data_IF_047448165728
#
_entry.id   IF_047448165728
#
_cell.length_a   1.000
_cell.length_b   1.000
_cell.length_c   1.000
_cell.angle_alpha   90.00
_cell.angle_beta   90.00
_cell.angle_gamma   90.00
#
_symmetry.space_group_name_H-M   'P 1'
#
loop_
_entity.id
_entity.type
_entity.pdbx_description
1 polymer ?
#
# COMPACT_ATOMS: atom_id res chain seq x y z
N UNK A 1 1.08 -11.08 7.25
CA UNK A 1 0.85 -10.71 5.90
C UNK A 1 0.89 -9.46 5.63
N UNK A 2 1.49 -8.61 4.69
CA UNK A 2 1.29 -7.28 4.18
C UNK A 2 1.15 -7.60 2.89
N UNK A 3 0.04 -6.53 2.61
CA UNK A 3 -0.50 -6.47 1.85
C UNK A 3 -0.67 -5.16 0.35
N UNK A 4 0.40 -5.69 -0.18
CA UNK A 4 0.35 -4.96 -1.21
C UNK A 4 -0.86 -5.02 -2.28
N UNK A 5 -1.59 -3.70 -2.12
CA UNK A 5 -3.00 -3.45 -2.74
C UNK A 5 -3.33 -4.56 -4.22
N UNK A 6 -3.83 -5.64 -3.79
CA UNK A 6 -4.40 -6.42 -4.28
C UNK A 6 -5.68 -6.40 -4.74
N UNK A 7 -6.21 -7.41 -5.56
CA UNK A 7 -7.65 -7.11 -5.69
C UNK A 7 -8.18 -6.68 -7.00
N UNK A 8 -7.21 -5.92 -7.89
CA UNK A 8 -7.37 -5.12 -9.24
C UNK A 8 -8.10 -5.99 -10.05
N UNK A 9 -6.99 -7.52 -9.89
CA UNK A 9 -7.65 -8.46 -11.58
C UNK A 9 -9.21 -8.77 -11.02
N UNK A 10 -9.34 -9.08 -9.29
CA UNK A 10 -10.21 -9.75 -9.01
C UNK A 10 -11.73 -8.76 -9.06
N UNK A 11 -11.44 -7.40 -8.86
CA UNK A 11 -12.68 -6.63 -9.26
C UNK A 11 -12.93 -6.60 -10.22
N UNK A 12 -11.43 -6.14 -11.35
CA UNK A 12 -11.79 -6.23 -12.76
C UNK A 12 -13.25 -7.88 -13.34
N UNK A 13 -12.27 -8.69 -12.88
CA UNK A 13 -13.09 -10.07 -13.34
C UNK A 13 -14.60 -10.29 -12.79
N UNK A 14 -14.56 -10.01 -11.08
CA UNK A 14 -16.53 -9.44 -10.76
C UNK A 14 -17.16 -8.87 -11.46
N UNK A 15 -16.34 -7.56 -11.87
CA UNK A 15 -17.24 -6.89 -12.71
C UNK A 15 -17.52 -7.27 -14.03
N UNK A 16 -17.19 -8.17 -14.57
CA UNK A 16 -17.02 -8.61 -15.92
C UNK A 16 -18.63 -9.88 -15.86
N UNK A 17 -18.71 -10.59 -14.84
CA UNK A 17 -19.33 -11.49 -14.19
C UNK A 17 -20.97 -10.58 -14.15
N UNK A 18 -20.91 -9.70 -12.76
CA UNK A 18 -21.87 -9.49 -12.25
C UNK A 18 -22.75 -7.66 -12.99
N UNK A 19 -23.64 -7.76 -13.11
CA UNK A 19 -24.43 -6.66 -13.84
C UNK A 19 -24.42 -5.34 -12.57
N UNK A 20 -24.54 -4.36 -13.08
CA UNK A 20 -24.97 -3.12 -12.49
C UNK A 20 -23.69 -2.64 -11.48
N UNK A 21 -22.52 -3.10 -12.09
CA UNK A 21 -21.48 -3.05 -10.90
C UNK A 21 -21.11 -0.80 -11.08
N UNK A 22 -20.79 -0.50 -10.06
CA UNK A 22 -19.78 0.90 -9.37
C UNK A 22 -18.70 1.09 -10.55
N UNK A 23 -18.30 1.77 -11.37
CA UNK A 23 -17.41 2.43 -12.22
C UNK A 23 -17.68 1.78 -12.87
N UNK A 24 -19.09 0.27 -13.49
CA UNK A 24 -19.15 0.19 -14.84
C UNK A 24 -18.22 -1.49 -14.82
N UNK A 25 -18.32 -2.16 -16.11
CA UNK A 25 -18.04 -3.73 -16.37
C UNK A 25 -16.45 -3.19 -16.61
N UNK A 26 -16.15 -2.35 -17.39
CA UNK A 26 -14.52 -2.34 -17.78
C UNK A 26 -13.44 -1.01 -16.82
N UNK A 27 -14.32 -0.52 -15.78
CA UNK A 27 -13.69 0.64 -14.87
C UNK A 27 -12.68 0.57 -14.49
N UNK A 28 -12.32 -0.68 -13.55
CA UNK A 28 -10.84 -1.29 -13.17
C UNK A 28 -10.28 -1.42 -14.21
N UNK A 29 -10.16 -1.86 -15.52
CA UNK A 29 -9.05 -2.20 -16.83
C UNK A 29 -8.79 -0.87 -17.03
N UNK A 30 -10.20 -0.21 -17.45
CA UNK A 30 -9.48 1.50 -17.93
C UNK A 30 -9.16 2.22 -16.42
N UNK A 31 -9.13 2.46 -15.35
CA UNK A 31 -8.56 2.69 -14.49
C UNK A 31 -7.17 2.50 -14.30
N UNK A 32 -6.97 1.23 -14.31
CA UNK A 32 -5.53 0.73 -13.97
C UNK A 32 -4.81 1.16 -16.15
N UNK A 33 -5.24 1.34 -16.85
CA UNK A 33 -4.71 1.23 -18.19
C UNK A 33 -4.15 2.74 -17.64
N UNK A 34 -5.18 3.59 -17.33
CA UNK A 34 -5.24 4.96 -17.29
C UNK A 34 -3.80 5.79 -16.29
N UNK A 35 -2.99 4.67 -15.43
CA UNK A 35 -2.28 5.56 -14.68
C UNK A 35 -1.17 5.26 -15.53
N UNK A 36 -1.05 4.55 -16.74
CA UNK A 36 0.13 4.59 -17.03
C UNK A 36 0.63 5.00 -18.63
N UNK A 37 1.76 5.37 -18.87
CA UNK A 37 1.77 6.98 -20.66
C UNK A 37 1.37 5.54 -21.47
N UNK A 38 0.86 6.35 -22.56
CA UNK A 38 -0.24 5.61 -23.37
C UNK A 38 0.97 4.92 -24.78
N UNK A 39 2.24 4.73 -24.37
CA UNK A 39 3.46 4.28 -25.10
C UNK A 39 5.14 3.89 -24.33
N UNK A 40 5.00 2.97 -25.04
CA UNK A 40 6.47 1.47 -23.99
C UNK A 40 5.25 0.89 -23.66
N UNK A 41 6.05 -0.78 -22.66
CA UNK A 41 5.98 -1.41 -23.07
C UNK A 41 5.27 -1.48 -21.10
N UNK A 42 4.75 -1.61 -20.61
CA UNK A 42 3.87 -2.31 -18.79
C UNK A 42 4.55 -3.51 -18.19
N UNK A 43 5.69 -3.53 -17.20
CA UNK A 43 5.53 -4.73 -16.68
C UNK A 43 5.56 -4.43 -15.51
N UNK A 44 4.37 -4.93 -14.83
CA UNK A 44 3.97 -5.87 -13.43
C UNK A 44 4.77 -6.30 -12.88
N UNK A 45 5.37 -6.29 -11.84
CA UNK A 45 6.51 -6.61 -11.15
C UNK A 45 6.53 -7.10 -9.97
N UNK A 46 6.31 -8.50 -9.61
CA UNK A 46 5.51 -9.42 -8.89
C UNK A 46 6.76 -10.28 -8.23
N UNK A 47 6.61 -9.72 -6.96
CA UNK A 47 7.96 -10.34 -5.53
C UNK A 47 7.34 -11.80 -5.38
N UNK A 48 8.15 -12.97 -4.96
CA UNK A 48 8.11 -13.91 -4.19
C UNK A 48 6.90 -13.55 -3.40
N UNK A 49 7.16 -12.60 -2.22
CA UNK A 49 5.91 -12.23 -1.22
C UNK A 49 4.92 -11.96 -1.32
N UNK A 50 4.52 -11.17 -3.02
CA UNK A 50 3.62 -10.99 -3.30
C UNK A 50 3.10 -12.20 -4.28
N UNK A 51 3.66 -13.45 -4.60
CA UNK A 51 3.39 -14.09 -5.49
C UNK A 51 2.05 -14.94 -5.74
N UNK A 52 0.67 -14.82 -4.75
CA UNK A 52 -0.31 -15.66 -4.10
C UNK A 52 -1.31 -14.50 -5.29
N UNK A 53 -1.01 -12.84 -5.61
CA UNK A 53 -1.46 -12.28 -6.39
C UNK A 53 -1.41 -12.45 -7.61
N UNK A 54 -0.36 -13.48 -8.18
CA UNK A 54 0.48 -13.40 -9.57
C UNK A 54 -0.90 -13.72 -10.71
N UNK A 55 -1.75 -15.08 -10.30
CA UNK A 55 -2.80 -15.09 -11.47
C UNK A 55 -3.94 -14.32 -11.77
N UNK A 56 -4.27 -12.79 -10.33
CA UNK A 56 -4.70 -11.94 -10.77
C UNK A 56 -4.32 -10.88 -11.75
N UNK A 57 -3.12 -10.59 -11.68
CA UNK A 57 -2.14 -9.68 -12.17
C UNK A 57 -2.00 -10.17 -13.56
N UNK A 58 -1.99 -11.76 -13.80
CA UNK A 58 -1.91 -11.92 -15.18
C UNK A 58 -3.18 -12.26 -16.03
N UNK A 59 -4.43 -12.49 -15.23
CA UNK A 59 -5.83 -12.50 -15.83
C UNK A 59 -6.00 -10.91 -16.29
N UNK A 60 -5.47 -9.31 -15.14
CA UNK A 60 -5.88 -8.25 -15.58
C UNK A 60 -5.19 -8.23 -16.77
N UNK A 61 -3.53 -8.30 -16.93
CA UNK A 61 -2.81 -8.50 -18.16
C UNK A 61 -3.39 -8.94 -19.75
N UNK A 62 -4.00 -9.89 -19.54
CA UNK A 62 -4.75 -10.63 -20.63
C UNK A 62 -6.01 -9.37 -21.05
N UNK A 63 -6.56 -8.91 -19.93
CA UNK A 63 -7.78 -7.85 -20.67
C UNK A 63 -6.72 -6.28 -20.88
N UNK A 64 -5.74 -6.22 -20.86
CA UNK A 64 -4.88 -4.99 -21.27
C UNK A 64 -4.37 -4.84 -22.73
N UNK A 65 -4.36 -5.80 -22.94
CA UNK A 65 -3.13 -6.74 -24.63
C UNK A 65 -1.77 -6.69 -24.13
N UNK A 66 -1.23 -6.55 -25.26
CA UNK A 66 0.12 -6.68 -25.70
C UNK A 66 1.02 -6.34 -24.99
N UNK A 67 1.01 -4.78 -24.77
CA UNK A 67 2.03 -3.88 -24.19
C UNK A 67 1.65 -4.30 -22.73
N UNK A 68 1.13 -4.69 -21.94
CA UNK A 68 1.63 -5.29 -20.60
C UNK A 68 1.88 -6.40 -20.33
N UNK A 69 2.65 -6.92 -19.55
CA UNK A 69 3.42 -8.03 -18.99
C UNK A 69 3.37 -8.37 -17.16
N UNK A 70 3.32 -9.22 -17.05
CA UNK A 70 3.72 -10.07 -15.61
C UNK A 70 5.18 -10.51 -15.97
N UNK A 71 6.10 -9.82 -14.98
CA UNK A 71 7.17 -10.18 -14.09
C UNK A 71 7.72 -10.26 -13.15
N UNK A 72 9.16 -11.54 -12.67
CA UNK A 72 9.41 -11.65 -11.35
C UNK A 72 10.40 -10.79 -11.21
N UNK A 73 11.01 -10.61 -9.64
CA UNK A 73 11.90 -9.69 -9.43
C UNK A 73 12.79 -10.02 -9.79
N UNK A 74 13.50 -10.48 -10.73
CA UNK A 74 14.59 -10.57 -11.55
C UNK A 74 14.79 -9.80 -13.30
N UNK A 75 13.67 -9.56 -13.46
CA UNK A 75 13.51 -8.67 -14.91
C UNK A 75 14.42 -7.36 -14.69
N UNK A 76 15.36 -7.57 -16.04
CA UNK A 76 16.24 -6.41 -16.01
C UNK A 76 15.66 -5.60 -17.33
N UNK A 77 15.51 -6.54 -18.16
CA UNK A 77 15.35 -6.10 -19.63
C UNK A 77 14.41 -4.70 -19.90
N UNK A 78 14.53 -3.75 -19.51
CA UNK A 78 14.00 -2.17 -19.40
C UNK A 78 14.35 -2.00 -20.77
N UNK A 79 13.35 -1.14 -21.55
CA UNK A 79 13.57 0.24 -22.78
C UNK A 79 13.00 0.91 -22.17
N UNK A 80 13.63 2.18 -22.95
CA UNK A 80 13.30 3.67 -22.81
C UNK A 80 11.93 4.36 -22.91
N UNK A 81 11.04 4.36 -21.72
CA UNK A 81 9.92 4.72 -22.15
C UNK A 81 9.22 3.69 -21.79
N UNK A 82 9.43 2.84 -21.02
CA UNK A 82 9.00 1.42 -20.29
C UNK A 82 7.99 2.04 -19.18
N UNK A 83 7.06 1.46 -18.58
CA UNK A 83 6.40 1.64 -17.19
C UNK A 83 6.68 0.68 -16.33
N UNK A 84 6.86 0.70 -15.11
CA UNK A 84 6.90 -0.65 -14.12
C UNK A 84 6.10 -0.62 -13.11
N UNK A 85 5.02 -1.29 -13.02
CA UNK A 85 4.18 -1.41 -12.24
C UNK A 85 4.82 -2.03 -10.93
N UNK A 86 5.15 -1.25 -9.63
CA UNK A 86 5.61 -2.14 -8.60
C UNK A 86 4.66 -2.68 -7.49
N UNK A 87 5.14 -3.93 -7.87
CA UNK A 87 4.10 -5.38 -7.51
C UNK A 87 4.67 -5.35 -5.90
N UNK A 88 5.43 -5.28 -5.15
CA UNK A 88 5.93 -5.43 -3.81
C UNK A 88 6.30 -4.14 -2.67
N UNK A 89 6.50 -4.37 -1.81
CA UNK A 89 6.83 -3.44 -0.84
C UNK A 89 8.16 -3.07 -0.88
N UNK A 90 9.30 -1.66 -0.10
CA UNK A 90 10.03 -1.71 0.21
C UNK A 90 10.62 -2.24 0.95
N UNK A 91 10.06 -3.26 2.19
CA UNK A 91 10.86 -3.76 3.13
C UNK A 91 11.40 -5.24 2.44
N UNK A 92 10.77 -5.50 1.25
CA UNK A 92 10.98 -6.58 0.56
C UNK A 92 12.44 -6.40 -0.46
N UNK A 93 12.43 -5.76 -0.43
CA UNK A 93 13.52 -4.84 -1.48
C UNK A 93 14.94 -5.12 -1.58
N UNK A 94 15.60 -6.22 -0.55
CA UNK A 94 16.82 -6.71 -0.60
C UNK A 94 16.15 -8.59 -1.02
N UNK A 95 14.69 -8.25 -1.56
CA UNK A 95 14.54 -9.74 -2.24
C UNK A 95 14.70 -9.77 -3.84
N UNK A 96 14.28 -7.90 -4.27
CA UNK A 96 14.46 -7.72 -5.71
C UNK A 96 15.80 -7.60 -5.99
N UNK A 97 16.16 -8.84 -6.99
CA UNK A 97 17.64 -8.87 -7.61
C UNK A 97 17.64 -7.48 -8.08
N UNK A 98 16.44 -7.14 -9.67
CA UNK A 98 16.66 -6.64 -10.18
C UNK A 98 16.31 -4.65 -9.89
N UNK A 99 16.51 -4.54 -7.86
CA UNK A 99 16.23 -3.25 -7.21
C UNK A 99 17.31 -2.41 -8.13
N UNK A 100 18.62 -2.38 -8.15
CA UNK A 100 19.57 -1.48 -8.48
C UNK A 100 19.57 -1.35 -9.66
N UNK A 101 18.38 -2.04 -10.85
CA UNK A 101 18.50 -1.87 -12.62
C UNK A 101 17.11 -1.24 -12.53
N UNK A 102 16.49 -1.32 -11.78
CA UNK A 102 15.00 -0.82 -11.92
C UNK A 102 15.33 0.64 -11.58
N UNK A 103 15.80 0.65 -9.93
CA UNK A 103 15.46 2.18 -9.57
C UNK A 103 16.79 2.76 -9.96
N UNK A 104 17.89 2.60 -10.47
CA UNK A 104 18.76 3.56 -11.77
C UNK A 104 17.96 3.41 -13.15
N UNK A 105 17.87 2.82 -13.57
CA UNK A 105 16.95 3.65 -14.79
C UNK A 105 16.03 4.42 -14.31
N UNK A 106 14.86 4.91 -13.25
CA UNK A 106 14.04 5.68 -13.10
C UNK A 106 14.54 6.67 -12.68
N UNK A 107 15.95 6.22 -11.75
CA UNK A 107 16.33 7.47 -11.80
C UNK A 107 16.55 8.38 -12.97
N UNK A 108 17.21 7.67 -14.21
CA UNK A 108 17.83 8.61 -15.09
C UNK A 108 16.38 8.85 -15.90
N UNK A 109 15.21 8.62 -15.91
CA UNK A 109 14.07 8.68 -16.10
C UNK A 109 13.83 8.26 -17.40
N UNK A 110 14.69 6.99 -17.24
CA UNK A 110 14.51 5.95 -18.91
C UNK A 110 13.10 5.48 -18.78
N UNK A 111 12.55 4.86 -17.46
CA UNK A 111 11.67 4.55 -17.31
C UNK A 111 10.40 4.77 -16.22
N UNK A 112 9.41 5.01 -16.07
CA UNK A 112 8.22 4.93 -15.01
C UNK A 112 8.28 4.31 -13.89
N UNK A 113 8.14 4.52 -12.34
CA UNK A 113 7.76 3.23 -11.73
C UNK A 113 6.40 3.74 -11.04
N UNK A 114 5.52 3.12 -11.00
CA UNK A 114 4.10 3.38 -10.54
C UNK A 114 4.18 2.16 -9.53
N UNK A 115 3.92 2.17 -8.67
CA UNK A 115 3.31 3.09 -7.60
C UNK A 115 5.04 3.16 -7.06
N UNK A 116 5.32 4.63 -6.98
CA UNK A 116 6.61 5.19 -6.46
C UNK A 116 7.46 4.84 -5.18
N UNK A 117 8.34 4.21 -4.86
CA UNK A 117 9.00 3.87 -4.28
C UNK A 117 9.66 4.72 -2.60
N UNK A 118 8.20 4.87 -2.22
CA UNK A 118 7.98 5.89 -1.02
C UNK A 118 8.04 5.80 0.45
N UNK A 119 8.65 5.10 1.22
CA UNK A 119 8.51 4.15 2.70
C UNK A 119 8.06 5.33 3.48
N UNK A 120 7.67 6.27 3.65
CA UNK A 120 6.25 7.51 4.32
C UNK A 120 4.96 6.68 3.81
N UNK A 121 4.89 6.42 2.22
CA UNK A 121 3.85 6.02 1.82
C UNK A 121 3.25 4.12 2.39
N UNK A 122 3.79 3.71 2.64
CA UNK A 122 3.65 2.44 3.41
C UNK A 122 4.10 2.25 4.83
N UNK A 123 4.80 3.34 5.30
CA UNK A 123 4.33 3.05 7.31
C UNK A 123 3.43 3.64 7.72
N UNK A 124 3.07 2.64 8.16
CA UNK A 124 1.61 2.55 9.05
C UNK A 124 2.06 3.43 10.34
N UNK A 125 2.68 3.63 10.84
CA UNK A 125 3.03 4.74 11.86
C UNK A 125 2.75 5.87 11.38
N UNK A 126 2.58 6.27 9.99
CA UNK A 126 2.01 7.51 9.75
C UNK A 126 0.20 7.72 10.61
N UNK A 127 -0.23 6.99 10.76
CA UNK A 127 -1.42 6.72 11.08
C UNK A 127 -1.55 7.11 12.95
N UNK A 128 -0.68 5.91 13.32
CA UNK A 128 0.01 7.11 14.95
C UNK A 128 -0.08 8.37 14.97
N UNK A 129 0.83 8.94 14.09
CA UNK A 129 1.13 10.46 14.00
C UNK A 129 -0.15 11.27 13.67
N UNK A 130 -0.88 10.68 12.81
CA UNK A 130 -2.34 11.41 12.58
C UNK A 130 -3.07 11.70 13.97
N UNK A 131 -3.09 10.70 14.78
CA UNK A 131 -3.67 10.92 15.94
C UNK A 131 -2.86 11.11 17.63
N UNK A 132 -1.59 11.95 16.90
CA UNK A 132 -1.10 12.18 18.33
C UNK A 132 -1.01 13.71 17.99
N UNK A 133 -1.55 14.34 19.52
CA UNK A 133 -2.02 15.47 19.92
C UNK A 133 -1.12 16.26 20.02
N UNK A 134 0.17 16.45 19.85
CA UNK A 134 1.04 17.14 19.85
C UNK A 134 0.94 17.82 18.65
N UNK A 135 0.57 16.73 17.39
CA UNK A 135 0.50 17.39 16.10
C UNK A 135 -0.72 17.72 15.03
N UNK A 136 -1.55 17.64 16.38
CA UNK A 136 -2.83 18.62 15.90
C UNK A 136 -3.46 19.63 15.26
N UNK A 137 -2.60 20.65 15.98
CA UNK A 137 -2.48 21.65 14.84
C UNK A 137 -1.60 21.92 14.41
N UNK A 138 -0.66 20.94 13.82
CA UNK A 138 0.11 21.04 12.28
C UNK A 138 -1.55 20.30 11.62
N UNK A 139 -1.48 19.05 11.90
CA UNK A 139 -2.50 18.86 10.95
C UNK A 139 -4.04 19.36 10.34
N UNK A 140 -4.61 20.22 11.04
CA UNK A 140 -5.49 20.72 11.07
C UNK A 140 -4.99 22.43 10.35
N UNK A 141 -4.15 22.99 10.13
CA UNK A 141 -2.98 24.09 9.21
C UNK A 141 -3.16 23.24 7.51
N UNK A 142 -2.73 22.42 7.18
CA UNK A 142 -1.89 21.34 6.55
C UNK A 142 -3.20 20.90 5.64
N UNK A 143 -4.31 20.24 5.96
CA UNK A 143 -5.10 20.03 6.22
C UNK A 143 -6.43 20.75 5.50
N UNK A 144 -6.51 21.62 6.60
CA UNK A 144 -7.64 21.86 6.94
C UNK A 144 -8.79 21.10 8.02
N UNK A 145 -9.64 22.29 8.89
CA UNK A 145 -10.26 21.49 9.57
C UNK A 145 -11.69 20.51 8.87
N UNK A 146 -12.30 20.98 8.09
CA UNK A 146 -12.94 20.18 7.67
C UNK A 146 -12.32 18.54 7.14
N UNK A 147 -11.52 18.13 6.37
CA UNK A 147 -10.90 17.42 6.01
C UNK A 147 -9.98 16.85 6.83
N UNK A 148 -9.29 17.33 8.11
CA UNK A 148 -8.97 16.79 9.07
C UNK A 148 -10.54 15.55 9.70
N UNK A 149 -11.46 16.05 9.64
CA UNK A 149 -12.73 15.64 10.38
C UNK A 149 -13.43 14.54 9.58
N UNK A 150 -12.84 14.54 8.32
CA UNK A 150 -13.33 13.25 7.39
C UNK A 150 -12.23 12.31 7.70
N UNK A 151 -10.98 12.55 7.46
CA UNK A 151 -9.93 11.84 7.90
C UNK A 151 -10.22 11.15 9.25
N UNK A 152 -10.24 11.63 10.29
CA UNK A 152 -10.82 11.28 11.53
C UNK A 152 -11.77 9.75 11.94
N UNK A 153 -12.90 10.01 10.72
CA UNK A 153 -13.87 8.62 10.80
C UNK A 153 -13.48 7.81 10.04
N UNK A 154 -12.32 7.77 8.91
CA UNK A 154 -12.12 6.68 8.42
C UNK A 154 -10.39 5.92 8.87
N UNK A 155 -9.54 6.82 9.57
CA UNK A 155 -8.31 6.47 10.26
C UNK A 155 -8.45 6.04 11.49
N UNK A 156 -8.08 4.33 11.69
CA UNK A 156 -8.51 4.18 12.72
C UNK A 156 -7.63 4.45 13.94
N UNK A 157 -8.10 4.64 15.65
CA UNK A 157 -6.68 5.15 16.05
C UNK A 157 -5.70 4.42 15.95
N UNK A 158 -4.51 5.09 16.58
CA UNK A 158 -3.64 4.00 16.00
C UNK A 158 -2.10 4.68 17.34
N UNK A 159 -1.34 4.03 17.69
CA UNK A 159 -0.64 4.23 18.95
C UNK A 159 0.82 3.59 18.41
N UNK A 160 1.22 4.32 19.13
CA UNK A 160 3.68 3.75 18.83
C UNK A 160 3.16 3.34 19.97
N UNK A 161 3.48 2.13 20.10
CA UNK A 161 3.93 1.45 21.65
C UNK A 161 5.62 1.41 21.42
N UNK A 162 5.87 2.23 22.98
CA UNK A 162 7.21 2.27 22.69
C UNK A 162 7.33 0.96 24.17
N UNK A 163 8.08 0.28 24.26
CA UNK A 163 8.64 -0.89 25.41
C UNK A 163 8.91 0.14 26.43
N UNK A 164 9.72 1.17 26.28
CA UNK A 164 10.16 1.56 27.71
C UNK A 164 9.09 1.72 28.38
N UNK A 165 9.74 1.47 29.90
CA UNK A 165 8.79 1.79 31.35
C UNK A 165 8.08 3.04 31.24
N UNK A 166 6.71 3.25 31.13
CA UNK A 166 5.80 4.55 31.82
C UNK A 166 6.00 4.79 33.18
N UNK A 167 6.32 5.91 33.65
CA UNK A 167 5.97 6.26 35.01
C UNK A 167 4.96 5.83 35.91
N UNK A 168 5.28 5.17 36.99
CA UNK A 168 3.36 4.46 37.79
C UNK A 168 2.76 5.24 38.03
N UNK A 169 2.23 6.50 37.55
CA UNK A 169 0.51 7.14 37.61
C UNK A 169 0.51 7.55 36.20
N UNK A 170 1.70 7.19 35.28
CA UNK A 170 1.11 7.14 33.61
C UNK A 170 0.75 6.04 32.66
N UNK A 171 -0.51 6.25 32.02
CA UNK A 171 -0.70 5.04 30.71
C UNK A 171 -1.02 5.79 29.11
N UNK A 172 -0.70 4.75 28.84
CA UNK A 172 -1.58 4.87 26.97
C UNK A 172 -2.77 5.45 26.77
N UNK A 173 -2.67 6.95 26.28
CA UNK A 173 -3.62 7.71 26.82
C UNK A 173 -4.51 6.97 25.60
N UNK A 174 -6.18 6.67 25.74
CA UNK A 174 -7.33 5.65 24.62
C UNK A 174 -7.23 4.26 25.03
N UNK A 175 -5.94 3.42 25.64
CA UNK A 175 -6.16 2.55 25.97
C UNK A 175 -5.90 2.10 27.52
N UNK A 176 -5.65 3.31 28.14
CA UNK A 176 -5.53 2.96 29.73
C UNK A 176 -4.60 1.51 30.00
N UNK A 177 -3.51 1.60 29.80
CA UNK A 177 -2.53 0.48 29.58
C UNK A 177 -1.51 0.93 30.08
N UNK A 178 -0.96 0.85 30.99
CA UNK A 178 0.75 0.68 32.04
C UNK A 178 1.91 0.37 30.91
N UNK A 179 1.64 -0.85 30.88
CA UNK A 179 2.53 -1.72 30.27
C UNK A 179 1.70 -2.43 28.89
N UNK A 180 2.58 -2.61 27.76
CA UNK A 180 2.03 -2.64 25.92
C UNK A 180 1.78 -4.42 26.48
N UNK A 181 2.82 -5.51 27.14
CA UNK A 181 1.99 -6.66 27.51
C UNK A 181 1.05 -6.91 28.19
N UNK A 182 0.09 -5.60 29.02
CA UNK A 182 -1.66 -6.03 29.00
C UNK A 182 -2.16 -6.07 28.24
N UNK A 183 -2.02 -5.79 26.57
CA UNK A 183 -2.66 -5.93 25.05
C UNK A 183 -3.09 -7.35 25.09
N UNK A 184 -1.60 -7.97 25.29
CA UNK A 184 -2.21 -9.87 25.11
C UNK A 184 -3.18 -10.14 26.16
N UNK A 185 -3.76 -9.49 27.10
CA UNK A 185 -4.38 -9.99 28.37
C UNK A 185 -5.68 -9.49 27.86
N UNK A 186 -6.15 -8.47 27.30
CA UNK A 186 -7.26 -8.14 27.02
C UNK A 186 -8.25 -9.08 26.42
N UNK A 187 -9.66 -9.15 27.22
CA UNK A 187 -11.05 -10.35 26.57
C UNK A 187 -10.89 -10.06 25.08
N UNK A 188 -11.64 -11.09 24.43
CA UNK A 188 -12.00 -11.31 22.97
C UNK A 188 -12.89 -10.26 22.90
N UNK A 189 -13.71 -9.57 24.03
CA UNK A 189 -14.84 -8.37 23.55
C UNK A 189 -13.77 -7.15 22.97
N UNK A 190 -12.59 -6.73 23.56
CA UNK A 190 -11.77 -6.17 23.55
C UNK A 190 -10.44 -6.22 22.21
N UNK A 191 -10.82 -7.13 21.44
CA UNK A 191 -9.97 -7.42 20.37
C UNK A 191 -10.13 -6.43 19.14
N UNK A 192 -10.62 -5.35 19.61
CA UNK A 192 -10.79 -4.26 18.47
C UNK A 192 -9.68 -3.80 17.97
N UNK A 193 -8.31 -3.74 18.57
CA UNK A 193 -6.98 -3.86 18.75
C UNK A 193 -6.00 -4.67 17.77
N UNK A 194 -5.12 -4.19 16.72
CA UNK A 194 -4.47 -5.35 15.87
C UNK A 194 -3.07 -4.92 16.27
N UNK A 195 -2.42 -5.25 17.28
CA UNK A 195 -0.72 -5.37 16.73
C UNK A 195 -0.01 -5.61 15.97
N UNK A 196 0.91 -4.53 15.17
CA UNK A 196 1.66 -4.56 14.33
C UNK A 196 3.05 -4.24 14.52
N UNK A 197 3.73 -5.08 13.78
CA UNK A 197 5.30 -5.20 14.56
C UNK A 197 5.74 -4.72 12.75
#
# INVERSE_FOLDING_TARGET
MVSVPGGIGLTGWLNDIYDEVIGGKNGMIDGFRGIFRATGNVHVMVSEESKTYRPEMEWLIKQLGNRFSVCDSSFEDFSEGDSVYRFFELFDLSNIAASNTLFNAARLKRIEITAPPKTYLEEKMLFALFWNRNLKEFWRRELGANYLRQLEKVIPQTWIIDPSPLPPHAAIPGLNLTKWEQLSELSQKNRHLILKL
#
